data_IF_965698457069
#
_entry.id   IF_965698457069
#
_cell.length_a   1.000
_cell.length_b   1.000
_cell.length_c   1.000
_cell.angle_alpha   90.00
_cell.angle_beta   90.00
_cell.angle_gamma   90.00
#
_symmetry.space_group_name_H-M   'P 1'
#
loop_
_entity.id
_entity.type
_entity.pdbx_description
1 polymer ?
#
# COMPACT_ATOMS: atom_id res chain seq x y z
N UNK A 1 -8.24 11.24 6.97
CA UNK A 1 -8.26 12.11 5.21
C UNK A 1 -9.87 11.86 4.29
N UNK A 2 -10.47 12.69 4.66
CA UNK A 2 -11.60 12.94 4.24
C UNK A 2 -12.17 13.22 2.74
N UNK A 3 -11.52 13.55 2.06
CA UNK A 3 -11.35 14.30 1.05
C UNK A 3 -11.90 13.07 -0.79
N UNK A 4 -11.70 12.14 0.15
CA UNK A 4 -11.94 10.92 -1.17
C UNK A 4 -13.41 10.51 -0.75
N UNK A 5 -14.50 10.68 -1.92
CA UNK A 5 -15.72 10.08 -1.55
C UNK A 5 -16.13 8.83 -2.66
N UNK A 6 -15.06 8.18 -3.41
CA UNK A 6 -14.99 7.45 -4.69
C UNK A 6 -15.07 6.38 -3.54
N UNK A 7 -15.01 4.88 -4.14
CA UNK A 7 -14.79 3.51 -3.66
C UNK A 7 -12.74 3.66 -4.80
N UNK A 8 -12.07 3.42 -3.21
CA UNK A 8 -10.43 3.01 -3.32
C UNK A 8 -10.26 1.76 -3.30
N UNK A 9 -9.44 1.08 -3.85
CA UNK A 9 -8.96 -0.04 -3.78
C UNK A 9 -6.84 0.37 -3.54
N UNK A 10 -6.74 0.00 -2.21
CA UNK A 10 -5.37 -0.17 -2.28
C UNK A 10 -4.58 -1.43 -2.59
N UNK A 11 -3.80 -1.84 -3.58
CA UNK A 11 -3.17 -2.84 -3.78
C UNK A 11 -1.39 -2.55 -3.61
N UNK A 12 -1.07 -3.25 -2.09
CA UNK A 12 0.58 -3.43 -2.01
C UNK A 12 0.99 -4.25 -1.78
N UNK A 13 2.24 -4.53 -1.87
CA UNK A 13 3.53 -5.34 -1.72
C UNK A 13 3.95 -5.59 0.22
N UNK A 14 3.75 -6.56 0.84
CA UNK A 14 3.76 -6.27 2.25
C UNK A 14 5.64 -6.27 2.47
N UNK A 15 6.72 -6.87 1.90
CA UNK A 15 7.55 -6.50 1.73
C UNK A 15 8.04 -4.88 1.23
N UNK A 16 7.45 -4.44 0.84
CA UNK A 16 8.04 -2.47 0.41
C UNK A 16 8.12 -1.96 1.96
N UNK A 17 9.65 -1.63 1.61
CA UNK A 17 10.50 -0.79 2.62
C UNK A 17 10.53 0.15 2.07
N UNK A 18 9.66 1.20 1.14
CA UNK A 18 10.31 2.21 0.21
C UNK A 18 9.96 3.53 1.25
N UNK A 19 10.88 4.58 1.83
CA UNK A 19 10.97 4.76 2.82
C UNK A 19 11.95 6.46 2.21
N UNK A 20 11.39 7.39 1.14
CA UNK A 20 11.92 8.29 0.82
C UNK A 20 12.39 9.38 1.95
N UNK A 21 13.58 9.95 2.05
CA UNK A 21 14.53 10.51 3.18
C UNK A 21 14.56 9.98 4.39
N UNK A 22 14.70 8.25 4.14
CA UNK A 22 15.41 7.50 5.96
C UNK A 22 16.68 8.15 6.06
N UNK A 23 17.26 8.64 5.03
CA UNK A 23 18.82 9.15 5.49
C UNK A 23 18.46 10.16 6.14
N UNK A 24 17.47 11.44 6.42
CA UNK A 24 17.56 12.55 6.54
C UNK A 24 16.69 12.38 7.77
N UNK A 25 17.04 11.56 8.52
CA UNK A 25 15.75 11.90 10.35
C UNK A 25 16.56 12.28 10.53
N UNK A 26 15.63 13.27 11.57
CA UNK A 26 16.42 14.28 11.86
C UNK A 26 16.69 13.23 13.65
N UNK A 27 17.52 13.80 14.25
CA UNK A 27 17.92 13.05 15.66
C UNK A 27 16.67 13.15 17.02
N UNK A 28 16.16 12.03 17.17
CA UNK A 28 14.61 12.11 18.21
C UNK A 28 13.53 11.83 17.34
N UNK A 29 14.04 11.39 15.91
CA UNK A 29 12.26 10.86 15.45
C UNK A 29 11.85 9.59 15.57
N UNK A 30 10.74 9.10 16.45
CA UNK A 30 10.34 7.60 16.16
C UNK A 30 9.57 7.09 15.37
N UNK A 31 9.20 8.27 13.97
CA UNK A 31 8.56 6.92 13.60
C UNK A 31 9.54 6.32 12.27
N UNK A 32 9.04 4.83 11.84
CA UNK A 32 9.52 4.17 11.18
C UNK A 32 8.99 3.90 9.74
N UNK A 33 9.72 4.50 8.86
CA UNK A 33 9.73 4.34 7.08
C UNK A 33 9.37 3.21 6.82
N UNK A 34 8.59 3.02 5.79
CA UNK A 34 8.54 2.03 4.96
C UNK A 34 8.50 0.29 5.86
N UNK A 35 6.89 0.75 6.24
CA UNK A 35 6.19 -0.42 7.04
C UNK A 35 5.04 -0.72 6.61
N UNK A 36 4.68 -0.64 4.89
CA UNK A 36 3.52 -0.90 4.36
C UNK A 36 2.97 -2.23 4.52
N UNK A 37 2.97 -2.98 5.34
CA UNK A 37 2.00 -3.98 6.44
C UNK A 37 1.65 -3.23 7.25
N UNK A 38 1.84 -2.46 7.92
CA UNK A 38 1.01 -1.49 8.82
C UNK A 38 0.31 -0.52 8.34
N UNK A 39 1.37 0.64 6.90
CA UNK A 39 0.86 1.67 6.92
C UNK A 39 -0.49 1.44 5.90
N UNK A 40 -0.92 0.48 5.28
CA UNK A 40 -1.71 0.07 4.13
C UNK A 40 -2.88 0.14 5.16
N UNK A 41 -3.45 -0.94 6.44
CA UNK A 41 -4.30 -0.74 7.19
C UNK A 41 -4.47 0.50 7.75
N UNK A 42 -3.40 1.41 8.18
CA UNK A 42 -3.75 2.67 8.92
C UNK A 42 -4.71 3.94 7.63
N UNK A 43 -4.27 3.70 6.78
CA UNK A 43 -4.86 4.30 5.49
C UNK A 43 -6.80 3.81 5.14
N UNK A 44 -6.40 2.89 4.60
CA UNK A 44 -7.94 1.92 4.64
C UNK A 44 -8.74 1.86 5.81
N UNK A 45 -8.42 2.00 6.86
CA UNK A 45 -9.22 2.72 7.95
C UNK A 45 -9.57 3.81 7.79
N UNK A 46 -8.64 4.60 7.27
CA UNK A 46 -9.32 6.62 7.23
C UNK A 46 -10.37 6.63 5.86
N UNK A 47 -10.15 5.65 5.03
CA UNK A 47 -11.09 6.05 3.97
C UNK A 47 -12.12 5.11 3.77
N UNK A 48 -13.66 6.25 3.63
CA UNK A 48 -15.02 5.70 3.71
C UNK A 48 -15.29 5.13 2.73
N UNK A 49 -15.06 4.38 1.84
CA UNK A 49 -14.96 3.29 1.02
C UNK A 49 -13.16 2.73 0.36
N UNK A 50 -12.90 2.32 1.43
CA UNK A 50 -11.36 1.87 1.35
C UNK A 50 -11.56 0.23 1.26
N UNK A 51 -10.79 -0.26 0.27
CA UNK A 51 -10.56 -1.55 0.18
C UNK A 51 -8.58 -1.66 0.29
N UNK A 52 -8.00 -2.55 0.90
CA UNK A 52 -6.94 -3.26 0.51
C UNK A 52 -6.93 -4.33 0.36
N UNK A 53 -5.68 -4.51 -0.64
CA UNK A 53 -5.24 -6.00 -0.77
C UNK A 53 -4.10 -5.73 -0.86
N UNK A 54 -3.47 -7.10 0.38
CA UNK A 54 -2.32 -7.62 0.66
C UNK A 54 -1.61 -8.26 -0.25
N UNK A 55 -0.23 -8.03 -1.05
CA UNK A 55 0.26 -8.78 -2.29
C UNK A 55 1.56 -9.48 -1.17
N UNK A 56 1.33 -10.51 -0.34
CA UNK A 56 2.44 -11.05 0.50
C UNK A 56 3.76 -11.33 0.18
N UNK A 57 4.82 -11.18 0.58
CA UNK A 57 5.73 -11.17 0.03
C UNK A 57 6.36 -10.02 -0.93
N UNK A 58 5.86 -9.95 -1.46
CA UNK A 58 6.33 -8.31 -2.57
C UNK A 58 6.54 -7.31 -2.29
N UNK A 59 7.27 -6.39 -3.08
CA UNK A 59 7.70 -5.07 -2.89
C UNK A 59 7.15 -4.45 -3.19
N UNK A 60 7.65 -3.26 -3.57
CA UNK A 60 7.30 -1.67 -3.77
C UNK A 60 6.21 -1.69 -5.46
N UNK A 61 7.12 -3.40 -6.03
CA UNK A 61 6.45 -2.62 -7.47
C UNK A 61 5.84 -3.97 -7.75
N UNK A 62 4.64 -4.73 -7.31
CA UNK A 62 4.50 -5.82 -7.43
C UNK A 62 3.83 -6.43 -8.43
N UNK A 63 3.35 -4.78 -9.29
CA UNK A 63 2.81 -5.42 -11.04
C UNK A 63 4.13 -5.87 -11.32
N UNK A 64 5.38 -5.86 -11.57
CA UNK A 64 6.72 -6.00 -11.59
C UNK A 64 7.63 -7.08 -11.65
N UNK A 65 7.37 -7.33 -10.04
CA UNK A 65 7.85 -8.64 -9.38
C UNK A 65 6.91 -9.86 -9.62
N UNK A 66 6.06 -10.19 -9.58
CA UNK A 66 5.09 -10.50 -9.90
C UNK A 66 3.41 -10.10 -10.82
N UNK A 67 3.79 -10.21 -11.86
CA UNK A 67 2.51 -9.98 -13.07
C UNK A 67 1.37 -10.55 -12.60
N UNK A 68 1.22 -12.44 -12.54
CA UNK A 68 0.69 -12.69 -12.26
C UNK A 68 -0.18 -12.84 -11.28
N UNK A 69 0.41 -12.40 -10.15
CA UNK A 69 -0.43 -12.25 -8.86
C UNK A 69 -1.39 -10.87 -9.11
N UNK A 70 -0.62 -9.81 -8.94
CA UNK A 70 -1.27 -8.62 -9.37
C UNK A 70 -2.43 -8.59 -10.52
N UNK A 71 -2.29 -9.01 -11.37
CA UNK A 71 -3.60 -8.88 -12.28
C UNK A 71 -4.64 -9.97 -12.01
N UNK A 72 -4.20 -10.87 -10.83
CA UNK A 72 -5.21 -11.52 -10.21
C UNK A 72 -6.12 -11.00 -9.60
N UNK A 73 -5.69 -10.00 -8.99
CA UNK A 73 -6.39 -8.84 -8.09
C UNK A 73 -6.65 -7.77 -8.68
N UNK A 74 -5.98 -6.99 -9.53
CA UNK A 74 -6.41 -6.18 -10.49
C UNK A 74 -7.84 -5.98 -11.52
N UNK A 75 -7.66 -6.74 -12.45
CA UNK A 75 -8.58 -6.83 -13.31
C UNK A 75 -10.12 -7.12 -12.92
N UNK A 76 -10.11 -7.82 -11.70
CA UNK A 76 -11.63 -8.04 -11.02
C UNK A 76 -11.92 -6.93 -10.76
N UNK A 77 -11.49 -6.07 -10.17
CA UNK A 77 -11.95 -4.31 -10.13
C UNK A 77 -12.35 -3.55 -10.93
N UNK A 78 -12.67 -3.85 -12.20
CA UNK A 78 -13.02 -3.03 -13.48
C UNK A 78 -14.53 -4.18 -13.78
N UNK A 79 -14.33 -5.54 -13.42
CA UNK A 79 -14.72 -5.96 -13.94
C UNK A 79 -16.24 -5.71 -13.22
N UNK A 80 -17.18 -5.13 -14.31
CA UNK A 80 -18.93 -5.15 -13.65
C UNK A 80 -19.76 -6.24 -13.37
#
# INVERSE_FOLDING_TARGET
MPQLTVPVTLIIGTRDRTGPGRAFKKPGGTYKLGQYQVLGKEVADTLQQGNLIELDGLGHMPQFENWQRFKAVFFPLFAG
#
